data_IF_823146424621
#
_entry.id   IF_823146424621
#
_cell.length_a   1.000
_cell.length_b   1.000
_cell.length_c   1.000
_cell.angle_alpha   90.00
_cell.angle_beta   90.00
_cell.angle_gamma   90.00
#
_symmetry.space_group_name_H-M   'P 1'
#
loop_
_entity.id
_entity.type
_entity.pdbx_description
1 polymer ?
#
# COMPACT_ATOMS: atom_id res chain seq x y z
N UNK A 1 11.05 29.86 1.30
CA UNK A 1 11.27 28.29 0.54
C UNK A 1 9.28 28.27 0.12
N UNK A 2 9.52 28.01 -1.15
CA UNK A 2 8.09 27.80 -1.88
C UNK A 2 7.57 26.37 -1.17
N UNK A 3 6.65 26.24 -0.70
CA UNK A 3 5.91 24.97 0.10
C UNK A 3 5.78 24.17 -0.67
N UNK A 4 6.01 23.57 -1.94
CA UNK A 4 5.84 22.66 -3.37
C UNK A 4 7.87 21.86 -2.88
N UNK A 5 8.54 22.99 -2.75
CA UNK A 5 10.31 22.84 -2.60
C UNK A 5 10.12 21.94 -1.54
N UNK A 6 9.47 22.32 -0.37
CA UNK A 6 9.81 21.49 1.39
C UNK A 6 9.02 20.35 1.32
N UNK A 7 7.94 19.88 0.28
CA UNK A 7 7.02 18.66 0.26
C UNK A 7 7.48 18.11 -0.73
N UNK A 8 8.71 18.41 -1.44
CA UNK A 8 9.60 17.72 -2.12
C UNK A 8 10.60 16.58 -1.33
N UNK A 9 11.13 17.75 -0.67
CA UNK A 9 12.34 16.91 0.38
C UNK A 9 11.85 16.26 1.27
N UNK A 10 10.87 16.53 1.90
CA UNK A 10 10.08 15.69 2.72
C UNK A 10 9.90 14.28 1.93
N UNK A 11 9.21 14.24 1.14
CA UNK A 11 9.27 13.60 -0.10
C UNK A 11 10.58 12.62 -0.24
N UNK A 12 11.46 12.92 -0.39
CA UNK A 12 12.54 12.76 -0.52
C UNK A 12 13.47 11.81 0.22
N UNK A 13 13.43 12.71 1.37
CA UNK A 13 13.91 12.11 2.87
C UNK A 13 13.01 11.03 3.43
N UNK A 14 11.75 10.91 3.22
CA UNK A 14 10.97 9.70 3.45
C UNK A 14 10.98 8.73 2.57
N UNK A 15 11.09 8.47 1.64
CA UNK A 15 11.38 7.72 0.60
C UNK A 15 13.32 6.91 1.34
N UNK A 16 14.22 8.06 1.18
CA UNK A 16 15.19 7.68 1.35
C UNK A 16 16.06 6.73 2.61
N UNK A 17 14.43 7.07 4.22
CA UNK A 17 14.41 6.68 4.83
C UNK A 17 14.19 4.92 5.03
N UNK A 18 13.71 4.26 3.51
CA UNK A 18 13.31 3.21 3.65
C UNK A 18 13.89 1.90 3.40
N UNK A 19 14.11 1.44 3.94
CA UNK A 19 15.10 0.26 3.39
C UNK A 19 15.12 -0.33 2.00
N UNK A 20 15.68 -0.52 1.43
CA UNK A 20 16.37 -1.10 -0.06
C UNK A 20 14.65 -1.93 -0.78
N UNK A 21 14.88 -2.81 0.10
CA UNK A 21 13.52 -4.11 -0.33
C UNK A 21 12.12 -3.06 -0.52
N UNK A 22 11.77 -2.47 0.49
CA UNK A 22 10.65 -1.28 1.09
C UNK A 22 10.65 -0.65 -0.37
N UNK A 23 11.95 -0.02 -0.55
CA UNK A 23 11.54 0.72 -1.66
C UNK A 23 11.31 0.21 -3.23
N UNK A 24 11.94 -1.10 -3.31
CA UNK A 24 11.95 -1.52 -4.79
C UNK A 24 10.00 -2.73 -4.92
N UNK A 25 9.88 -2.84 -3.46
CA UNK A 25 8.43 -3.30 -3.32
C UNK A 25 7.37 -1.85 -3.77
N UNK A 26 7.45 -0.90 -3.19
CA UNK A 26 6.45 0.23 -3.83
C UNK A 26 7.10 0.50 -4.86
N UNK A 27 7.67 0.39 -5.60
CA UNK A 27 8.11 0.97 -7.41
C UNK A 27 7.37 0.15 -7.82
N UNK A 28 7.51 -1.53 -7.65
CA UNK A 28 6.98 -2.63 -8.45
C UNK A 28 5.34 -2.78 -8.14
N UNK A 29 4.91 -2.08 -6.59
CA UNK A 29 3.55 -1.76 -6.75
C UNK A 29 2.95 -0.61 -7.74
N UNK A 30 3.97 0.31 -8.00
CA UNK A 30 2.98 1.13 -8.93
C UNK A 30 3.46 0.96 -9.71
N UNK A 31 4.08 -0.05 -10.83
CA UNK A 31 4.18 -0.50 -11.99
C UNK A 31 2.75 -1.44 -12.27
N UNK A 32 2.33 -2.10 -11.18
CA UNK A 32 1.10 -3.12 -10.83
C UNK A 32 1.55 -4.33 -11.40
N UNK A 33 2.80 -4.68 -11.04
CA UNK A 33 3.52 -5.85 -11.38
C UNK A 33 2.96 -7.03 -11.31
N UNK A 34 1.87 -7.37 -9.88
CA UNK A 34 1.01 -7.89 -9.40
C UNK A 34 -0.13 -7.62 -8.94
N UNK A 35 -1.02 -8.29 -9.28
CA UNK A 35 -2.36 -7.96 -8.57
C UNK A 35 -2.74 -8.24 -6.95
N UNK A 36 -1.65 -9.04 -6.20
CA UNK A 36 -1.36 -8.94 -5.26
C UNK A 36 -0.21 -9.00 -4.55
N UNK A 37 0.65 -8.49 -3.85
CA UNK A 37 1.55 -8.68 -2.77
C UNK A 37 2.52 -9.90 -2.94
N UNK A 38 3.20 -10.50 -3.28
CA UNK A 38 3.34 -11.99 -3.45
C UNK A 38 4.87 -12.20 -2.72
N UNK A 39 4.41 -13.19 -1.67
CA UNK A 39 5.27 -13.81 -0.47
C UNK A 39 6.99 -14.12 -1.25
N UNK A 40 7.60 -13.90 -0.30
CA UNK A 40 8.79 -14.33 -1.28
C UNK A 40 9.04 -15.38 -1.78
N UNK A 41 8.67 -17.01 -1.07
CA UNK A 41 8.22 -17.91 -1.45
C UNK A 41 7.40 -18.32 -2.06
N UNK A 42 6.43 -17.67 -2.11
CA UNK A 42 5.13 -17.80 -2.98
C UNK A 42 4.66 -18.39 -4.48
N UNK A 43 6.30 -18.33 -5.34
CA UNK A 43 5.85 -18.69 -6.49
C UNK A 43 7.59 -19.66 -7.05
N UNK A 44 8.25 -20.00 -5.81
CA UNK A 44 9.30 -20.44 -5.70
C UNK A 44 9.18 -22.07 -5.31
N UNK A 45 10.10 -23.07 -6.60
CA UNK A 45 9.97 -24.41 -6.27
C UNK A 45 11.13 -24.70 -5.17
N UNK A 46 12.03 -24.20 -5.50
CA UNK A 46 13.42 -24.55 -4.57
C UNK A 46 13.43 -22.75 -3.53
N UNK A 47 12.79 -23.75 -2.20
CA UNK A 47 12.83 -21.79 -0.99
C UNK A 47 14.16 -22.12 -0.82
N UNK A 48 14.90 -21.01 -0.73
CA UNK A 48 15.98 -21.16 0.31
C UNK A 48 15.48 -20.46 1.56
N UNK A 49 16.80 -20.16 2.87
CA UNK A 49 16.64 -19.64 3.93
C UNK A 49 16.00 -18.44 4.12
N UNK A 50 16.44 -17.60 2.86
CA UNK A 50 16.17 -16.08 2.73
C UNK A 50 14.91 -15.70 2.11
N UNK A 51 14.29 -16.90 1.62
CA UNK A 51 13.15 -17.07 0.89
C UNK A 51 12.18 -16.69 2.06
N UNK A 52 12.01 -17.27 3.70
CA UNK A 52 11.09 -17.67 4.48
C UNK A 52 10.86 -16.69 4.96
N UNK A 53 12.06 -15.36 4.46
CA UNK A 53 11.57 -14.30 5.42
C UNK A 53 10.28 -13.46 4.96
N UNK A 54 8.66 -13.59 6.05
CA UNK A 54 7.32 -13.28 5.82
C UNK A 54 7.63 -11.83 5.07
N UNK A 55 6.97 -11.06 4.15
CA UNK A 55 6.64 -9.46 4.12
C UNK A 55 6.41 -8.99 4.94
N UNK A 56 5.05 -9.38 5.72
CA UNK A 56 5.05 -9.13 7.05
C UNK A 56 6.09 -8.78 7.93
N UNK A 57 7.21 -9.00 8.24
CA UNK A 57 8.22 -8.91 9.02
C UNK A 57 8.73 -7.58 8.55
N UNK A 58 8.75 -7.30 7.62
CA UNK A 58 9.77 -6.49 6.64
C UNK A 58 8.81 -5.12 6.62
N UNK A 59 7.44 -5.25 6.42
CA UNK A 59 6.16 -4.27 6.58
C UNK A 59 5.60 -3.73 8.13
N UNK A 60 6.16 -4.67 8.91
CA UNK A 60 5.87 -4.10 10.12
C UNK A 60 7.01 -3.71 10.43
N UNK A 61 8.57 -3.95 10.78
CA UNK A 61 9.62 -3.49 10.84
C UNK A 61 9.31 -1.60 10.44
N UNK A 62 8.89 -1.52 8.98
CA UNK A 62 9.07 -0.46 8.03
C UNK A 62 7.86 0.48 8.21
N UNK A 63 6.53 -0.05 9.04
CA UNK A 63 5.31 0.79 9.11
C UNK A 63 5.21 2.09 9.55
N UNK A 64 5.97 2.61 10.20
CA UNK A 64 5.90 4.26 10.71
C UNK A 64 6.60 4.76 9.37
N UNK A 65 7.34 4.51 9.39
CA UNK A 65 8.23 5.08 7.90
C UNK A 65 7.41 4.87 6.73
N UNK A 66 6.60 4.07 6.32
CA UNK A 66 5.72 4.02 5.19
C UNK A 66 4.48 4.70 5.07
N UNK A 67 3.82 4.64 6.51
CA UNK A 67 2.49 6.10 7.02
C UNK A 67 3.54 7.17 6.82
N UNK A 68 4.94 7.52 7.22
CA UNK A 68 5.56 9.05 6.79
C UNK A 68 5.89 9.02 5.12
N UNK A 69 5.90 8.09 4.92
CA UNK A 69 6.35 8.52 2.86
C UNK A 69 4.96 8.14 2.14
N UNK A 70 3.25 7.55 2.73
CA UNK A 70 2.58 7.72 1.96
C UNK A 70 1.83 8.95 2.25
N UNK A 71 1.96 9.86 3.74
CA UNK A 71 1.91 11.19 3.79
C UNK A 71 2.42 12.08 3.56
N UNK A 72 3.87 12.06 3.03
CA UNK A 72 4.14 12.81 2.49
C UNK A 72 3.93 12.54 0.60
N UNK A 73 3.85 11.24 0.25
CA UNK A 73 3.08 11.20 -1.01
C UNK A 73 1.68 11.34 -1.08
N UNK A 74 0.98 12.24 -0.69
CA UNK A 74 -0.53 12.70 -0.92
C UNK A 74 -0.40 14.03 -0.63
N UNK A 75 0.99 14.45 0.23
CA UNK A 75 0.91 16.14 0.47
C UNK A 75 1.87 16.53 -1.32
N UNK A 76 2.28 15.75 -1.40
CA UNK A 76 3.41 15.75 -2.99
C UNK A 76 2.15 15.67 -4.23
N UNK A 77 1.27 15.19 -3.89
CA UNK A 77 -0.02 14.59 -4.51
C UNK A 77 0.31 13.41 -5.69
N UNK A 78 1.22 12.71 -5.44
CA UNK A 78 1.45 11.48 -6.72
C UNK A 78 1.26 10.16 -5.78
N UNK A 79 -0.27 10.39 -6.08
CA UNK A 79 -1.61 9.70 -5.84
C UNK A 79 -1.10 8.32 -6.46
N UNK A 80 0.02 8.03 -7.45
CA UNK A 80 0.40 6.68 -7.77
C UNK A 80 0.84 6.21 -6.52
N UNK A 81 1.87 6.79 -6.41
CA UNK A 81 2.96 5.95 -5.09
C UNK A 81 2.24 6.09 -3.80
N UNK A 82 1.16 6.80 -3.24
CA UNK A 82 0.33 6.21 -1.90
C UNK A 82 -0.19 5.71 -2.49
N UNK A 83 -1.19 4.96 -3.46
CA UNK A 83 -2.20 3.75 -3.64
C UNK A 83 -0.69 2.69 -3.84
N UNK A 84 0.85 2.87 -3.95
CA UNK A 84 1.38 1.73 -4.17
C UNK A 84 1.79 1.22 -2.30
N UNK A 85 1.57 2.42 -2.00
CA UNK A 85 1.80 1.98 -0.72
C UNK A 85 1.24 1.48 0.29
N UNK A 86 -0.40 2.27 0.13
CA UNK A 86 -1.68 1.78 0.39
C UNK A 86 -1.58 -0.08 0.23
N UNK A 87 -1.25 -0.28 -1.05
CA UNK A 87 -1.68 -1.80 -1.74
C UNK A 87 -0.70 -2.08 -0.75
N UNK A 88 1.09 -1.68 -0.01
CA UNK A 88 2.02 -2.62 0.12
C UNK A 88 1.27 -3.00 1.52
N UNK A 89 1.09 -1.96 2.54
CA UNK A 89 0.56 -1.97 3.97
C UNK A 89 -1.04 -2.86 4.26
N UNK A 90 -1.55 -2.61 3.18
CA UNK A 90 -3.00 -3.57 3.28
C UNK A 90 -3.13 -5.03 4.13
N UNK A 91 -2.08 -5.86 3.90
CA UNK A 91 -2.53 -7.17 4.45
C UNK A 91 -2.25 -6.99 5.72
N UNK A 92 -1.19 -6.02 6.17
CA UNK A 92 -0.35 -6.08 7.32
C UNK A 92 -1.34 -5.21 8.26
N UNK A 93 -2.16 -3.94 8.19
CA UNK A 93 -3.27 -3.21 8.41
C UNK A 93 -4.78 -3.90 8.69
N UNK A 94 -4.79 -5.07 7.81
CA UNK A 94 -5.89 -5.65 8.40
C UNK A 94 -5.63 -6.79 8.79
N UNK A 95 -4.69 -7.46 9.24
CA UNK A 95 -4.20 -8.11 10.12
C UNK A 95 -4.32 -6.86 11.90
N UNK A 96 -4.27 -5.96 11.99
CA UNK A 96 -4.81 -5.20 13.06
C UNK A 96 -6.13 -4.41 12.70
N UNK A 97 -6.71 -4.99 12.12
CA UNK A 97 -8.30 -4.44 12.02
C UNK A 97 -8.51 -2.99 11.84
N UNK A 98 -7.71 -2.32 10.89
CA UNK A 98 -7.74 -0.74 10.71
C UNK A 98 -8.02 -0.78 9.31
N UNK A 99 -8.10 -1.90 8.48
CA UNK A 99 -8.74 -1.50 7.16
C UNK A 99 -10.13 -0.49 6.70
N UNK A 100 -10.58 -0.30 7.32
CA UNK A 100 -11.62 0.77 7.00
C UNK A 100 -11.41 1.66 6.64
N UNK A 101 -9.92 2.50 7.85
CA UNK A 101 -9.63 3.76 7.64
C UNK A 101 -8.71 3.70 6.06
N UNK A 102 -7.72 2.67 6.20
CA UNK A 102 -7.29 3.00 4.99
C UNK A 102 -7.65 2.59 3.93
N UNK A 103 -9.12 1.82 4.19
CA UNK A 103 -10.43 2.01 2.54
C UNK A 103 -10.33 3.66 2.09
N UNK A 104 -10.62 4.32 3.37
CA UNK A 104 -11.05 5.70 3.16
C UNK A 104 -10.20 6.44 2.27
N UNK A 105 -8.56 6.35 3.07
CA UNK A 105 -7.14 6.68 2.20
C UNK A 105 -7.22 6.60 0.48
N UNK A 106 -7.72 5.23 0.15
CA UNK A 106 -7.84 4.63 -1.22
C UNK A 106 -8.78 5.64 -1.69
N UNK A 107 -10.16 5.62 -1.07
CA UNK A 107 -11.54 6.28 -1.86
C UNK A 107 -10.90 7.85 -2.13
N UNK A 108 -10.14 8.56 -1.04
CA UNK A 108 -9.92 9.89 -1.33
C UNK A 108 -8.74 10.11 -2.34
N UNK A 109 -7.59 9.29 -2.43
CA UNK A 109 -7.07 8.77 -3.83
C UNK A 109 -7.38 9.20 -4.69
N UNK A 110 -8.04 7.99 -5.03
CA UNK A 110 -9.51 7.83 -6.39
C UNK A 110 -9.98 9.17 -6.58
N UNK A 111 -10.78 10.20 -5.25
CA UNK A 111 -11.42 11.37 -5.88
C UNK A 111 -10.16 12.35 -6.23
N UNK A 112 -9.06 12.26 -6.12
CA UNK A 112 -7.99 13.39 -6.17
C UNK A 112 -7.48 12.96 -7.51
N UNK A 113 -7.00 11.77 -7.76
CA UNK A 113 -7.38 11.58 -9.10
C UNK A 113 -7.84 10.24 -9.86
N UNK A 114 -8.98 10.43 -10.20
CA UNK A 114 -9.43 9.00 -10.73
C UNK A 114 -8.64 8.15 -11.62
N UNK A 115 -8.22 8.47 -12.12
CA UNK A 115 -6.38 7.58 -13.12
C UNK A 115 -6.15 6.91 -11.96
N UNK A 116 -5.75 7.20 -10.78
CA UNK A 116 -4.93 6.41 -9.85
C UNK A 116 -5.40 5.19 -9.78
N UNK A 117 -4.00 3.52 -10.05
CA UNK A 117 -4.99 2.63 -9.92
C UNK A 117 -4.89 1.77 -8.98
N UNK A 118 -5.87 1.50 -8.17
CA UNK A 118 -6.45 1.02 -7.16
C UNK A 118 -5.88 -0.76 -7.26
N UNK A 119 -5.17 -1.05 -6.57
CA UNK A 119 -4.96 -2.88 -6.71
C UNK A 119 -6.10 -3.92 -6.49
N UNK A 120 -6.33 -4.84 -6.80
CA UNK A 120 -7.54 -6.19 -7.21
C UNK A 120 -7.50 -6.50 -5.15
N UNK A 121 -6.00 -6.18 -4.68
CA UNK A 121 -5.90 -6.79 -3.48
C UNK A 121 -7.09 -5.91 -2.47
N UNK A 122 -6.77 -4.87 -2.49
CA UNK A 122 -7.34 -3.50 -1.70
C UNK A 122 -9.16 -3.47 -1.97
N UNK A 123 -9.29 -3.69 -3.35
CA UNK A 123 -11.20 -3.67 -3.57
C UNK A 123 -11.09 -5.29 -3.03
N UNK A 124 -10.86 -6.12 -3.13
CA UNK A 124 -11.03 -7.08 -2.53
C UNK A 124 -11.33 -6.85 -0.90
N UNK A 125 -10.40 -6.06 -0.15
CA UNK A 125 -10.66 -5.60 1.18
C UNK A 125 -12.05 -5.08 1.77
N UNK A 126 -12.39 -4.69 0.53
CA UNK A 126 -13.89 -3.67 0.98
C UNK A 126 -14.66 -4.86 1.30
N UNK A 127 -14.69 -5.67 0.32
CA UNK A 127 -15.59 -6.67 0.48
C UNK A 127 -15.41 -7.53 1.16
N UNK A 128 -14.22 -7.57 1.91
CA UNK A 128 -14.26 -8.23 3.35
C UNK A 128 -14.17 -8.17 4.38
N UNK A 129 -14.16 -7.12 4.94
CA UNK A 129 -14.99 -6.03 5.72
C UNK A 129 -16.36 -5.70 5.50
N UNK A 130 -17.23 -5.29 4.49
CA UNK A 130 -18.14 -5.83 4.46
C UNK A 130 -18.92 -6.99 5.08
N UNK A 131 -18.61 -8.19 4.69
CA UNK A 131 -18.76 -9.38 5.14
C UNK A 131 -18.41 -9.56 6.56
N UNK A 132 -17.54 -9.18 7.18
CA UNK A 132 -17.21 -9.14 8.77
C UNK A 132 -17.80 -8.75 9.14
N UNK A 133 -18.88 -7.08 9.16
CA UNK A 133 -19.36 -6.81 9.63
C UNK A 133 -20.76 -6.88 9.32
N UNK A 134 -21.27 -8.26 8.66
CA UNK A 134 -22.83 -8.46 8.91
C UNK A 134 -23.06 -7.90 7.74
N UNK A 135 -22.71 -6.91 6.67
CA UNK A 135 -23.35 -6.41 5.82
C UNK A 135 -23.15 -7.00 4.59
N UNK A 136 -24.19 -7.54 3.53
CA UNK A 136 -23.89 -8.25 2.47
C UNK A 136 -23.25 -7.47 1.42
N UNK A 137 -22.20 -8.15 0.96
CA UNK A 137 -21.70 -7.41 -0.16
C UNK A 137 -22.60 -7.50 -1.26
N UNK A 138 -23.33 -6.49 -1.48
CA UNK A 138 -24.66 -6.55 -2.30
C UNK A 138 -24.20 -5.86 -3.30
N UNK A 139 -23.99 -6.87 -4.60
CA UNK A 139 -24.48 -6.45 -6.14
C UNK A 139 -24.48 -4.67 -6.22
N UNK A 140 -23.28 -3.52 -6.48
CA UNK A 140 -23.51 -2.83 -7.07
C UNK A 140 -23.85 -3.23 -8.87
N UNK A 141 -24.74 -3.02 -9.05
CA UNK A 141 -25.37 -2.87 -10.35
C UNK A 141 -24.30 -1.95 -11.05
N UNK A 142 -24.18 -2.67 -12.21
CA UNK A 142 -23.18 -1.37 -13.11
C UNK A 142 -24.43 -0.45 -13.76
#
# INVERSE_FOLDING_TARGET
>A
MNNQKVVAVLLQECRALLPSELRTLIQEAKEMKWPFVPEKWQYKQAVGPEDKTNLKDVIGAGLQQLLASLRASILARDCAAAAAIVFLVDRFLYGLDVSGKLLQVAKGLHKLQPATPIAPQVVIRQARISVNSGSHPAKHSM
#
